data_IF_182287913533
#
_entry.id   IF_182287913533
#
_cell.length_a   1.000
_cell.length_b   1.000
_cell.length_c   1.000
_cell.angle_alpha   90.00
_cell.angle_beta   90.00
_cell.angle_gamma   90.00
#
_symmetry.space_group_name_H-M   'P 1'
#
loop_
_entity.id
_entity.type
_entity.pdbx_description
1 polymer ?
#
# COMPACT_ATOMS: atom_id res chain seq x y z
N UNK A 1 -6.53 15.30 -12.99
CA UNK A 1 -6.20 14.04 -12.94
C UNK A 1 -6.69 13.38 -12.33
N UNK A 2 -6.82 11.71 -11.75
CA UNK A 2 -7.02 10.98 -10.62
C UNK A 2 -5.77 9.91 -10.81
N UNK A 3 -5.18 9.85 -9.54
CA UNK A 3 -3.50 9.56 -9.23
C UNK A 3 -4.02 8.09 -8.13
N UNK A 4 -3.82 6.83 -8.44
CA UNK A 4 -3.50 5.74 -7.84
C UNK A 4 -2.29 5.78 -7.15
N UNK A 5 -2.25 5.50 -5.67
CA UNK A 5 -1.33 5.30 -4.81
C UNK A 5 -1.56 3.97 -4.67
N UNK A 6 -0.09 3.05 -4.43
CA UNK A 6 -0.01 1.54 -3.63
C UNK A 6 0.72 2.32 -2.59
N UNK A 7 0.04 1.73 -1.44
CA UNK A 7 0.21 1.79 -0.07
C UNK A 7 0.94 0.04 0.70
N UNK A 8 1.72 0.16 1.02
CA UNK A 8 2.00 -1.51 1.47
C UNK A 8 2.45 -1.60 3.02
N UNK A 9 1.52 -2.44 3.92
CA UNK A 9 2.15 -2.45 5.01
C UNK A 9 3.20 -3.29 5.46
N UNK A 10 4.20 -3.25 6.17
CA UNK A 10 5.81 -4.07 6.58
C UNK A 10 5.65 -3.75 7.67
N UNK A 11 7.06 -4.49 8.05
CA UNK A 11 7.45 -4.64 9.24
C UNK A 11 7.99 -2.89 9.65
N UNK A 12 8.14 -2.36 10.63
CA UNK A 12 8.90 -1.22 10.82
C UNK A 12 9.87 -1.38 10.78
N UNK A 13 10.94 -0.09 9.51
CA UNK A 13 11.60 -0.07 9.84
C UNK A 13 12.63 -0.14 10.64
N UNK A 14 12.20 0.50 12.17
CA UNK A 14 13.21 0.42 13.64
C UNK A 14 13.51 -0.84 13.80
N UNK A 15 12.49 -1.92 13.37
CA UNK A 15 12.17 -3.36 14.31
C UNK A 15 13.28 -4.08 13.74
N UNK A 16 14.60 -4.75 14.51
CA UNK A 16 14.93 -5.42 14.11
C UNK A 16 14.20 -6.69 13.91
N UNK A 17 14.43 -7.35 12.76
CA UNK A 17 14.40 -8.46 12.04
C UNK A 17 14.72 -9.73 12.68
N UNK A 18 13.56 -10.71 13.30
CA UNK A 18 13.76 -12.13 13.48
C UNK A 18 13.74 -13.37 12.70
N UNK A 19 14.85 -14.09 12.17
CA UNK A 19 13.92 -15.61 11.23
C UNK A 19 13.39 -16.58 12.46
N UNK A 20 12.41 -16.45 11.69
CA UNK A 20 11.62 -18.21 12.46
C UNK A 20 12.96 -19.25 12.98
N UNK A 21 12.27 -20.21 13.79
CA UNK A 21 13.20 -21.02 14.16
C UNK A 21 13.23 -21.88 12.81
N UNK A 22 12.30 -22.24 12.57
CA UNK A 22 12.03 -23.58 11.61
C UNK A 22 12.62 -22.86 10.02
N UNK A 23 13.10 -21.73 9.96
CA UNK A 23 13.28 -20.72 8.92
C UNK A 23 12.42 -20.33 7.83
N UNK A 24 11.18 -20.69 8.11
CA UNK A 24 9.86 -20.57 7.01
C UNK A 24 9.48 -18.74 6.89
N UNK A 25 10.34 -17.77 7.36
CA UNK A 25 10.51 -16.53 7.34
C UNK A 25 10.94 -15.92 8.49
N UNK A 26 10.13 -14.71 8.67
CA UNK A 26 10.46 -13.62 9.90
C UNK A 26 9.20 -13.69 10.52
N UNK A 27 9.49 -13.53 11.70
CA UNK A 27 8.41 -13.32 13.14
C UNK A 27 7.92 -11.88 12.68
N UNK A 28 6.02 -12.00 12.67
CA UNK A 28 5.79 -10.92 11.93
C UNK A 28 4.59 -10.71 13.48
N UNK A 29 4.30 -12.48 14.31
CA UNK A 29 3.53 -11.68 15.50
C UNK A 29 3.84 -10.62 16.74
N UNK A 30 3.20 -10.00 17.04
CA UNK A 30 3.37 -8.85 18.04
C UNK A 30 4.93 -8.22 17.63
N UNK A 31 4.78 -8.11 16.23
CA UNK A 31 5.54 -6.91 15.93
C UNK A 31 4.86 -5.62 15.23
N UNK A 32 5.52 -4.54 15.63
CA UNK A 32 5.26 -3.49 15.04
C UNK A 32 5.85 -3.20 13.19
N UNK A 33 4.30 -3.10 12.84
CA UNK A 33 4.07 -2.93 11.47
C UNK A 33 3.76 -1.44 10.93
N UNK A 34 4.46 -0.92 9.97
CA UNK A 34 4.22 0.84 9.33
C UNK A 34 3.72 0.31 7.98
N UNK A 35 3.26 1.86 7.35
CA UNK A 35 3.48 2.10 5.94
C UNK A 35 4.95 2.13 5.35
N UNK A 36 5.09 1.51 4.28
CA UNK A 36 6.23 1.31 3.80
C UNK A 36 6.96 3.23 3.39
N UNK A 37 8.43 2.95 3.74
CA UNK A 37 8.83 4.48 3.93
C UNK A 37 8.69 4.92 2.54
N UNK A 38 8.75 4.46 1.31
CA UNK A 38 8.66 4.60 0.18
C UNK A 38 7.32 4.95 -0.56
N UNK A 39 5.98 4.36 0.08
CA UNK A 39 4.81 4.46 -0.31
C UNK A 39 4.95 5.93 0.31
N UNK A 40 5.30 6.09 1.83
CA UNK A 40 4.73 7.63 2.59
C UNK A 40 5.14 8.65 1.14
N UNK A 41 6.46 8.73 0.90
CA UNK A 41 6.85 9.90 0.12
C UNK A 41 6.28 9.91 -1.49
N UNK A 42 5.66 8.46 -1.93
CA UNK A 42 4.60 8.07 -3.05
C UNK A 42 3.55 8.66 -2.70
N UNK A 43 2.78 8.82 -1.61
CA UNK A 43 1.72 9.48 -1.44
C UNK A 43 1.64 10.98 -0.93
N UNK A 44 2.61 11.58 -0.22
CA UNK A 44 3.13 13.23 -0.41
C UNK A 44 3.29 13.67 -1.75
N UNK A 45 3.79 12.90 -2.64
CA UNK A 45 3.72 13.68 -3.77
C UNK A 45 2.54 13.88 -4.42
N UNK A 46 1.71 12.86 -4.39
CA UNK A 46 0.47 12.85 -4.96
C UNK A 46 -0.10 14.03 -4.07
N UNK A 47 -0.34 13.59 -2.92
CA UNK A 47 -1.20 15.07 -2.17
C UNK A 47 -0.46 16.47 -2.65
N UNK A 48 0.87 16.60 -2.90
CA UNK A 48 1.39 17.80 -3.17
C UNK A 48 0.79 17.99 -4.86
N UNK A 49 0.43 16.89 -5.78
CA UNK A 49 0.15 17.34 -7.40
C UNK A 49 -1.38 17.63 -6.80
N UNK A 50 -2.47 17.44 -5.59
CA UNK A 50 -3.81 17.47 -5.46
C UNK A 50 -3.20 18.82 -5.36
N UNK A 51 -2.64 19.90 -4.02
CA UNK A 51 -2.38 20.95 -3.75
C UNK A 51 -1.97 21.64 -4.86
N UNK A 52 -1.35 21.38 -5.63
CA UNK A 52 -0.57 22.08 -6.90
C UNK A 52 -2.23 22.72 -8.03
N UNK A 53 -2.97 21.69 -7.63
CA UNK A 53 -4.11 21.76 -8.56
C UNK A 53 -3.93 20.87 -10.05
N UNK A 54 -2.65 19.81 -10.24
CA UNK A 54 -2.87 19.16 -10.97
C UNK A 54 -3.03 17.85 -11.09
N UNK A 55 -3.53 17.27 -9.73
CA UNK A 55 -4.39 16.44 -9.61
C UNK A 55 -5.65 16.62 -9.07
N UNK A 56 -7.25 15.67 -9.56
CA UNK A 56 -8.64 16.34 -8.66
C UNK A 56 -8.69 15.30 -7.51
N UNK A 57 -8.05 14.18 -7.32
CA UNK A 57 -8.69 13.06 -6.83
C UNK A 57 -7.29 11.78 -6.71
N UNK A 58 -6.74 12.06 -5.27
CA UNK A 58 -5.66 11.09 -5.04
C UNK A 58 -6.43 9.59 -4.17
N UNK A 59 -6.00 8.77 -4.64
CA UNK A 59 -6.62 7.17 -3.88
C UNK A 59 -5.22 6.29 -3.65
N UNK A 60 -5.82 6.26 -2.43
CA UNK A 60 -4.92 4.92 -1.92
C UNK A 60 -5.52 3.55 -2.07
N UNK A 61 -4.31 2.49 -2.39
CA UNK A 61 -4.64 1.24 -2.84
C UNK A 61 -3.76 0.69 -1.71
N UNK A 62 -4.26 -0.65 -1.46
CA UNK A 62 -3.49 -1.61 -0.60
C UNK A 62 -3.85 -3.08 -0.86
N UNK A 63 -3.29 -4.15 -0.70
CA UNK A 63 -3.24 -5.82 -1.56
C UNK A 63 -3.10 -6.28 -0.37
N UNK A 64 -3.49 -6.73 0.88
CA UNK A 64 -3.22 -7.55 1.72
C UNK A 64 -4.25 -8.23 2.98
N UNK A 65 -3.93 -8.45 4.06
CA UNK A 65 -4.63 -9.01 5.24
C UNK A 65 -5.58 -7.64 5.25
N UNK A 66 -6.60 -8.18 6.91
CA UNK A 66 -7.67 -7.48 7.09
C UNK A 66 -6.48 -6.40 7.65
N UNK A 67 -5.58 -6.68 8.41
CA UNK A 67 -4.79 -4.86 9.12
C UNK A 67 -3.95 -4.37 8.10
N UNK A 68 -4.20 -4.46 6.66
CA UNK A 68 -3.69 -3.79 5.86
C UNK A 68 -4.21 -2.09 5.79
N UNK A 69 -5.50 -2.51 6.36
CA UNK A 69 -6.86 -1.13 6.30
C UNK A 69 -6.24 -0.32 7.43
N UNK A 70 -5.12 -0.49 8.28
CA UNK A 70 -4.46 0.70 9.54
C UNK A 70 -3.63 1.36 8.18
N UNK A 71 -2.59 1.27 7.46
CA UNK A 71 -1.68 2.23 6.58
C UNK A 71 -2.92 2.77 5.44
N UNK A 72 -4.17 2.19 4.72
CA UNK A 72 -5.16 2.72 4.43
C UNK A 72 -5.71 3.78 5.02
N UNK A 73 -5.97 3.81 6.15
CA UNK A 73 -6.58 5.07 7.24
C UNK A 73 -5.04 5.75 7.52
N UNK A 74 -4.12 5.54 7.54
CA UNK A 74 -3.34 6.66 7.88
C UNK A 74 -3.16 7.45 6.49
N UNK A 75 -3.23 6.59 5.14
CA UNK A 75 -3.09 7.38 3.55
C UNK A 75 -4.51 8.53 3.72
N UNK A 76 -4.94 8.21 4.09
CA UNK A 76 -6.42 8.66 4.20
C UNK A 76 -6.45 10.51 5.58
N UNK A 77 -5.73 9.90 6.48
CA UNK A 77 -5.22 10.66 7.44
C UNK A 77 -4.01 12.44 6.88
N UNK A 78 -3.00 11.22 6.03
CA UNK A 78 -2.57 12.17 5.48
C UNK A 78 -2.43 13.06 4.19
N UNK A 79 -4.09 13.17 3.58
CA UNK A 79 -4.42 13.53 2.66
C UNK A 79 -5.14 12.72 1.25
N UNK A 80 -5.23 11.65 1.37
CA UNK A 80 -5.77 10.76 0.01
C UNK A 80 -7.09 10.89 0.22
N UNK A 81 -8.01 11.25 -0.38
CA UNK A 81 -9.38 11.13 -1.05
C UNK A 81 -9.93 9.87 -0.61
N UNK A 82 -9.64 8.51 -1.41
CA UNK A 82 -10.40 7.48 -0.99
C UNK A 82 -9.22 6.63 -0.96
N UNK A 83 -9.65 5.22 -0.52
CA UNK A 83 -8.97 3.93 -0.37
C UNK A 83 -9.60 2.61 -1.25
N UNK A 84 -8.61 2.43 -1.43
CA UNK A 84 -9.29 0.72 -1.93
C UNK A 84 -8.97 -0.56 -1.29
N UNK A 85 -9.30 -1.24 -0.40
CA UNK A 85 -8.30 -2.24 -0.10
C UNK A 85 -8.99 -3.60 -1.05
N UNK A 86 -8.00 -4.29 -1.37
CA UNK A 86 -8.03 -5.65 -2.33
C UNK A 86 -7.87 -6.64 -0.98
N UNK A 87 -8.53 -7.09 -0.31
CA UNK A 87 -8.68 -8.26 0.98
C UNK A 87 -8.07 -9.27 0.40
N UNK A 88 -7.14 -9.94 0.52
CA UNK A 88 -6.67 -11.44 0.49
C UNK A 88 -6.47 -11.44 2.13
N UNK A 89 -7.06 -13.39 2.23
CA UNK A 89 -6.64 -14.39 3.07
C UNK A 89 -5.77 -14.31 4.16
N UNK A 90 -5.36 -13.75 4.96
CA UNK A 90 -4.01 -14.06 5.78
C UNK A 90 -3.30 -15.52 5.56
N UNK A 91 -3.96 -16.45 5.38
CA UNK A 91 -3.22 -17.80 4.92
C UNK A 91 -2.76 -17.23 3.47
N UNK A 92 -3.25 -16.73 2.38
CA UNK A 92 -2.67 -16.65 1.60
C UNK A 92 -2.00 -15.08 1.11
N UNK A 93 -1.40 -14.75 2.59
CA UNK A 93 -0.83 -13.51 1.60
C UNK A 93 1.17 -13.94 1.56
N UNK A 94 1.15 -14.92 2.16
CA UNK A 94 2.20 -15.29 1.42
C UNK A 94 2.68 -16.01 0.24
N UNK A 95 1.79 -15.91 -0.12
CA UNK A 95 1.65 -16.32 -1.75
C UNK A 95 1.57 -15.08 -3.16
N UNK A 96 1.43 -13.75 -2.25
CA UNK A 96 1.07 -12.83 -2.84
C UNK A 96 2.93 -12.03 -3.40
N UNK A 97 2.86 -11.91 -4.59
CA UNK A 97 4.00 -11.43 -5.55
C UNK A 97 3.96 -10.39 -5.99
N UNK A 98 4.85 -9.59 -6.48
CA UNK A 98 4.62 -8.23 -7.10
C UNK A 98 3.54 -8.32 -8.71
N UNK A 99 4.29 -9.94 -8.99
CA UNK A 99 2.87 -9.97 -10.32
C UNK A 99 1.40 -9.86 -9.88
N UNK A 100 1.01 -10.89 -9.20
CA UNK A 100 -0.51 -10.50 -8.28
C UNK A 100 -1.01 -9.07 -8.06
N UNK A 101 0.19 -8.50 -7.74
CA UNK A 101 -0.34 -6.72 -7.47
C UNK A 101 -0.43 -6.22 -8.49
N UNK A 102 0.76 -6.52 -9.50
CA UNK A 102 0.09 -5.66 -10.96
C UNK A 102 -0.45 -5.94 -11.33
N UNK A 103 -1.56 -7.13 -12.01
CA UNK A 103 -2.70 -8.02 -12.57
C UNK A 103 -3.46 -6.92 -11.61
N UNK A 104 -3.89 -6.90 -10.49
CA UNK A 104 -4.89 -6.12 -9.50
C UNK A 104 -4.60 -4.68 -9.69
N UNK A 105 -3.68 -4.04 -9.94
CA UNK A 105 -3.23 -2.60 -10.39
C UNK A 105 -3.64 -2.26 -11.55
N UNK A 106 -3.41 -3.48 -12.68
CA UNK A 106 -3.52 -3.07 -13.99
C UNK A 106 -5.61 -2.88 -14.23
N UNK A 107 -5.97 -3.77 -13.43
CA UNK A 107 -7.15 -3.82 -13.68
C UNK A 107 -8.54 -2.76 -12.75
N UNK A 108 -7.69 -2.13 -11.63
CA UNK A 108 -8.19 -0.77 -10.95
C UNK A 108 -7.88 0.27 -11.74
N UNK A 109 -6.72 0.61 -12.39
CA UNK A 109 -6.83 1.45 -13.34
C UNK A 109 -8.09 1.51 -14.74
N UNK A 110 -8.09 0.52 -14.79
CA UNK A 110 -9.07 -0.14 -16.40
C UNK A 110 -10.26 0.27 -15.89
N UNK A 111 -10.43 0.05 -14.62
CA UNK A 111 -11.87 0.07 -14.02
C UNK A 111 -12.33 0.91 -13.57
N UNK A 112 -11.18 2.10 -13.06
CA UNK A 112 -11.01 3.46 -12.23
C UNK A 112 -10.90 4.99 -12.88
N UNK A 113 -10.58 3.85 -14.02
CA UNK A 113 -9.51 5.19 -15.15
C UNK A 113 -8.74 6.46 -14.88
N UNK A 114 -8.05 5.73 -13.75
CA UNK A 114 -6.34 6.52 -13.04
C UNK A 114 -5.66 6.38 -14.27
N UNK A 115 -5.47 8.19 -14.29
CA UNK A 115 -4.35 8.64 -15.18
C UNK A 115 -2.96 8.41 -14.79
N UNK A 116 -2.62 8.44 -13.67
CA UNK A 116 -1.15 8.04 -12.99
C UNK A 116 -1.28 6.73 -12.02
N UNK A 117 -0.19 6.30 -11.42
CA UNK A 117 0.02 5.74 -10.18
C UNK A 117 1.53 5.94 -10.00
N UNK A 118 1.50 6.20 -8.51
CA UNK A 118 2.66 5.86 -7.98
C UNK A 118 2.82 4.35 -7.27
N UNK A 119 3.85 3.71 -7.61
CA UNK A 119 4.43 2.87 -6.65
C UNK A 119 5.86 2.89 -6.25
N UNK A 120 6.33 1.90 -5.33
CA UNK A 120 7.47 1.94 -4.98
C UNK A 120 8.21 1.26 -5.55
N UNK A 121 9.47 1.81 -6.05
CA UNK A 121 10.85 1.78 -6.55
C UNK A 121 11.31 -0.27 -6.45
#
# INVERSE_FOLDING_TARGET
MKVLVGVKRVIDYAVKVRVKPDKSGVVTENVQHSMNPFDEIALEEAVRMKEKKMANEVVAFSLGGPKSQEVLRTALAKGADKAIHVEVPDAELSKVEPLHVAKVLQKLVEKHKFDLVFSEN
#
